data_IF_922740826715
#
_entry.id   IF_922740826715
#
_cell.length_a   1.000
_cell.length_b   1.000
_cell.length_c   1.000
_cell.angle_alpha   90.00
_cell.angle_beta   90.00
_cell.angle_gamma   90.00
#
_symmetry.space_group_name_H-M   'P 1'
#
loop_
_entity.id
_entity.type
_entity.pdbx_description
1 polymer ?
#
# COMPACT_ATOMS: atom_id res chain seq x y z
N UNK A 1 -2.94 -7.95 -19.22
CA UNK A 1 -3.65 -6.48 -19.35
C UNK A 1 -4.42 -6.23 -18.04
N UNK A 2 -5.56 -7.13 -17.68
CA UNK A 2 -6.42 -7.39 -16.71
C UNK A 2 -5.87 -7.00 -15.73
N UNK A 3 -4.84 -8.03 -15.34
CA UNK A 3 -4.00 -8.31 -13.98
C UNK A 3 -3.71 -6.94 -13.92
N UNK A 4 -2.70 -6.02 -14.63
CA UNK A 4 -1.64 -4.95 -14.18
C UNK A 4 -3.30 -3.84 -13.84
N UNK A 5 -4.53 -3.56 -14.62
CA UNK A 5 -5.78 -2.80 -14.01
C UNK A 5 -6.15 -3.14 -13.03
N UNK A 6 -6.19 -4.08 -12.59
CA UNK A 6 -6.60 -4.37 -11.13
C UNK A 6 -5.89 -4.58 -10.16
N UNK A 7 -4.43 -4.86 -10.26
CA UNK A 7 -3.46 -4.28 -9.41
C UNK A 7 -3.37 -2.59 -9.18
N UNK A 8 -3.32 -1.88 -10.39
CA UNK A 8 -3.31 -0.48 -10.33
C UNK A 8 -4.73 0.20 -9.91
N UNK A 9 -6.03 -0.71 -9.77
CA UNK A 9 -7.18 0.00 -9.49
C UNK A 9 -7.24 0.04 -7.93
N UNK A 10 -6.17 -1.52 -7.67
CA UNK A 10 -6.27 -1.47 -5.77
C UNK A 10 -4.95 -0.80 -5.43
N UNK A 11 -3.69 -0.26 -6.03
CA UNK A 11 -2.98 0.56 -5.64
C UNK A 11 -3.61 2.12 -5.30
N UNK A 12 -4.24 2.63 -6.25
CA UNK A 12 -5.08 3.63 -6.14
C UNK A 12 -6.44 3.95 -5.26
N UNK A 13 -6.88 2.49 -4.74
CA UNK A 13 -8.35 2.34 -3.60
C UNK A 13 -7.04 2.77 -2.17
N UNK A 14 -6.09 1.69 -2.37
CA UNK A 14 -5.48 2.18 -0.92
C UNK A 14 -5.10 3.33 -0.26
N UNK A 15 -4.12 4.27 -1.74
CA UNK A 15 -3.86 5.62 -1.66
C UNK A 15 -4.95 6.53 -0.85
N UNK A 16 -6.51 6.62 -1.84
CA UNK A 16 -7.46 7.12 -1.44
C UNK A 16 -7.90 6.89 -0.13
N UNK A 17 -7.59 5.56 0.49
CA UNK A 17 -8.24 5.37 1.57
C UNK A 17 -6.66 5.58 2.62
N UNK A 18 -5.97 5.30 2.32
CA UNK A 18 -5.06 5.94 3.05
C UNK A 18 -5.25 7.99 3.45
N UNK A 19 -5.46 8.70 2.47
CA UNK A 19 -5.49 10.02 2.40
C UNK A 19 -6.52 10.14 2.91
N UNK A 20 -7.97 9.35 3.28
CA UNK A 20 -8.95 9.61 3.46
C UNK A 20 -8.91 9.42 5.52
N UNK A 21 -8.66 7.69 5.61
CA UNK A 21 -9.08 7.61 7.18
C UNK A 21 -8.00 8.19 8.12
N UNK A 22 -9.28 8.19 9.45
CA UNK A 22 -8.46 9.09 10.78
C UNK A 22 -7.05 8.44 11.27
N UNK A 23 -7.03 6.78 10.96
CA UNK A 23 -5.75 6.08 11.43
C UNK A 23 -5.45 4.81 10.39
N UNK A 24 -3.97 4.76 9.90
CA UNK A 24 -3.97 3.13 9.28
C UNK A 24 -2.66 2.84 9.90
N UNK A 25 -3.23 1.86 9.71
CA UNK A 25 -1.83 0.47 10.70
C UNK A 25 -1.82 -0.56 9.18
N UNK A 26 0.01 -0.64 9.09
CA UNK A 26 0.75 -1.50 8.43
C UNK A 26 1.55 -2.27 8.47
N UNK A 27 0.69 -3.73 9.03
CA UNK A 27 1.35 -4.46 9.10
C UNK A 27 2.78 -5.34 8.12
N UNK A 28 3.90 -5.51 8.39
CA UNK A 28 4.40 -5.83 6.82
C UNK A 28 5.60 -7.26 7.49
N UNK A 29 5.56 -8.38 7.11
CA UNK A 29 5.83 -9.37 6.95
C UNK A 29 6.86 -9.78 5.87
N UNK A 30 7.84 -10.10 7.00
CA UNK A 30 9.01 -9.98 5.91
C UNK A 30 9.52 -11.44 6.32
N UNK A 31 10.20 -11.92 4.69
CA UNK A 31 10.75 -13.31 4.87
C UNK A 31 12.10 -13.17 5.33
N UNK A 32 12.76 -14.21 6.11
CA UNK A 32 13.89 -13.94 6.71
C UNK A 32 14.34 -15.05 7.76
N UNK A 33 14.53 -16.22 6.82
CA UNK A 33 15.07 -17.90 6.98
C UNK A 33 14.21 -18.70 6.30
N UNK A 34 14.28 -18.96 5.26
CA UNK A 34 14.59 -20.36 5.13
C UNK A 34 15.66 -20.84 4.92
N UNK A 35 15.99 -21.83 5.43
CA UNK A 35 17.59 -22.88 5.42
C UNK A 35 17.60 -23.21 4.22
N UNK A 36 17.53 -22.30 2.85
CA UNK A 36 17.77 -22.35 1.67
C UNK A 36 19.24 -22.13 1.40
N UNK A 37 20.22 -23.17 1.82
CA UNK A 37 21.06 -23.26 1.39
C UNK A 37 22.36 -21.88 1.56
N UNK A 38 22.54 -21.79 2.32
CA UNK A 38 23.98 -20.97 1.87
C UNK A 38 25.16 -20.83 0.59
N UNK A 39 24.34 -21.12 -0.29
CA UNK A 39 24.19 -21.84 -1.86
C UNK A 39 25.25 -20.83 -2.45
N UNK A 40 25.91 -20.35 -2.15
CA UNK A 40 27.22 -19.53 -2.64
C UNK A 40 27.44 -20.31 -3.75
N UNK A 41 26.88 -20.21 -5.11
CA UNK A 41 28.07 -20.91 -6.16
C UNK A 41 28.52 -19.37 -6.30
N UNK A 42 29.50 -19.48 -5.57
CA UNK A 42 30.70 -19.06 -6.17
C UNK A 42 31.06 -19.83 -7.28
N UNK A 43 30.27 -19.59 -8.63
CA UNK A 43 30.56 -19.81 -10.07
C UNK A 43 31.05 -18.57 -10.55
N UNK A 44 32.67 -18.26 -10.28
CA UNK A 44 33.36 -17.95 -11.08
C UNK A 44 32.90 -16.10 -11.94
N UNK A 45 33.37 -15.18 -11.18
CA UNK A 45 33.77 -14.02 -11.94
C UNK A 45 32.72 -12.67 -11.81
N UNK A 46 31.74 -12.98 -11.36
CA UNK A 46 31.29 -11.21 -11.10
C UNK A 46 30.67 -10.88 -9.59
N UNK A 47 31.60 -10.66 -9.11
CA UNK A 47 30.82 -9.60 -7.61
C UNK A 47 30.32 -8.39 -7.94
N UNK A 48 28.89 -8.23 -8.34
CA UNK A 48 27.81 -7.42 -8.52
C UNK A 48 28.13 -6.32 -7.10
N UNK A 49 28.83 -6.02 -6.54
CA UNK A 49 29.22 -4.98 -5.18
C UNK A 49 28.52 -3.58 -6.06
N UNK A 50 27.10 -3.95 -4.94
CA UNK A 50 25.86 -2.73 -5.68
C UNK A 50 24.72 -2.88 -4.70
N UNK A 51 24.92 -3.25 -3.60
CA UNK A 51 23.61 -2.97 -2.52
C UNK A 51 23.73 -4.09 -1.50
N UNK A 52 24.32 -3.66 -0.51
CA UNK A 52 24.65 -4.23 0.97
C UNK A 52 23.18 -3.90 1.74
N UNK A 53 22.24 -4.25 0.97
CA UNK A 53 20.79 -3.69 1.69
C UNK A 53 20.39 -5.24 2.18
N UNK A 54 20.08 -5.13 3.67
CA UNK A 54 19.69 -7.09 4.64
C UNK A 54 18.41 -7.04 3.52
N UNK A 55 18.33 -7.94 3.31
CA UNK A 55 17.41 -8.41 1.78
C UNK A 55 16.42 -9.11 2.55
N UNK A 56 15.26 -8.47 3.30
CA UNK A 56 14.55 -8.96 4.02
C UNK A 56 13.20 -8.23 2.83
N UNK A 57 12.95 -9.33 2.68
CA UNK A 57 11.78 -9.17 1.04
C UNK A 57 10.51 -9.46 2.26
N UNK A 58 9.29 -8.55 1.74
CA UNK A 58 8.05 -8.37 2.20
C UNK A 58 7.67 -9.34 1.45
N UNK A 59 6.70 -10.28 1.98
CA UNK A 59 5.72 -11.24 1.47
C UNK A 59 4.40 -10.62 1.64
N UNK A 60 4.21 -10.00 2.91
CA UNK A 60 2.65 -9.53 3.27
C UNK A 60 2.72 -8.05 3.77
N UNK A 61 1.76 -7.40 3.32
CA UNK A 61 1.01 -5.94 3.83
C UNK A 61 -0.54 -6.61 4.45
N UNK A 62 -0.66 -5.69 5.60
CA UNK A 62 -2.29 -5.78 6.19
C UNK A 62 -2.04 -4.36 6.01
N UNK A 63 -3.05 -3.74 5.56
CA UNK A 63 -3.36 -2.27 5.64
C UNK A 63 -4.55 -2.56 6.75
N UNK A 64 -4.73 -1.42 7.69
CA UNK A 64 -6.23 -1.43 8.50
C UNK A 64 -6.44 0.03 8.63
N UNK A 65 -7.72 0.41 8.46
CA UNK A 65 -8.45 1.72 8.26
C UNK A 65 -9.52 2.14 9.09
N UNK A 66 -9.02 2.77 9.47
CA UNK A 66 -10.38 3.46 11.14
C UNK A 66 -10.72 4.47 10.36
N UNK A 67 -11.82 4.79 10.76
CA UNK A 67 -11.86 6.12 10.77
C UNK A 67 -12.27 7.26 9.37
N UNK A 68 -12.74 8.62 9.75
CA UNK A 68 -12.40 9.59 8.46
C UNK A 68 -11.87 10.54 8.81
N UNK A 69 -11.16 11.19 8.28
CA UNK A 69 -10.31 12.48 8.66
C UNK A 69 -10.96 13.75 8.59
N UNK A 70 -10.86 14.43 9.44
CA UNK A 70 -11.91 15.85 9.57
C UNK A 70 -11.87 16.36 8.43
N UNK A 71 -10.68 16.56 7.24
CA UNK A 71 -10.78 16.88 5.73
C UNK A 71 -11.84 16.34 5.01
N UNK A 72 -11.92 14.74 5.22
CA UNK A 72 -13.29 14.34 4.31
C UNK A 72 -14.03 14.40 4.38
N UNK A 73 -14.10 14.47 6.12
CA UNK A 73 -16.02 14.64 6.52
C UNK A 73 -16.13 16.04 6.06
N UNK A 74 -15.73 16.80 5.90
CA UNK A 74 -15.60 18.66 5.95
C UNK A 74 -16.27 18.49 4.51
N UNK A 75 -15.46 18.11 2.97
CA UNK A 75 -15.61 17.55 2.20
C UNK A 75 -17.00 17.53 1.89
N UNK A 76 -17.61 15.82 2.55
CA UNK A 76 -18.44 14.90 2.38
C UNK A 76 -19.65 15.91 2.77
N UNK A 77 -19.53 16.53 4.00
CA UNK A 77 -20.72 17.12 4.36
C UNK A 77 -20.77 19.02 3.08
N UNK A 78 -20.12 19.50 2.81
CA UNK A 78 -19.99 20.72 1.64
C UNK A 78 -20.42 20.10 0.48
N UNK A 79 -20.26 18.34 -0.02
CA UNK A 79 -20.79 17.90 -1.16
C UNK A 79 -22.52 17.65 -1.04
N UNK A 80 -22.81 17.34 0.27
CA UNK A 80 -24.48 15.87 1.00
C UNK A 80 -25.20 17.72 0.95
N UNK A 81 -24.36 19.09 1.13
CA UNK A 81 -25.55 19.97 1.33
C UNK A 81 -25.97 20.66 0.09
N UNK A 82 -24.81 20.57 -0.66
CA UNK A 82 -24.38 21.11 -2.14
C UNK A 82 -25.63 20.53 -3.18
N UNK A 83 -25.51 19.03 -2.66
CA UNK A 83 -26.91 17.94 -3.71
C UNK A 83 -28.13 18.65 -2.88
N UNK A 84 -28.40 18.57 -1.83
CA UNK A 84 -29.52 18.90 -1.40
C UNK A 84 -30.22 20.16 -1.79
N UNK A 85 -29.52 21.21 -1.95
CA UNK A 85 -29.96 22.42 -2.07
C UNK A 85 -29.97 22.73 -3.46
N UNK A 86 -29.83 21.82 -4.61
CA UNK A 86 -29.97 21.51 -6.08
C UNK A 86 -31.39 20.37 -6.51
N UNK A 87 -32.06 19.67 -5.32
CA UNK A 87 -33.01 18.81 -5.57
C UNK A 87 -34.43 19.71 -4.90
N UNK A 88 -34.33 20.75 -4.66
CA UNK A 88 -35.48 21.59 -3.99
C UNK A 88 -35.81 22.69 -5.03
N UNK A 89 -35.15 23.05 -5.85
CA UNK A 89 -35.85 23.98 -7.28
C UNK A 89 -36.49 23.26 -8.28
#
# INVERSE_FOLDING_TARGET
MLEYQAKYAQELAISQRIASAEEVEIEEYYEGEGEGSLGLKAKEGKVALGASGSGRKVTKRVYRFTGFNDKTLEAISEEFNTTQSSNVE
#
